data_IF_222348031086
#
_entry.id   IF_222348031086
#
_cell.length_a   1.000
_cell.length_b   1.000
_cell.length_c   1.000
_cell.angle_alpha   90.00
_cell.angle_beta   90.00
_cell.angle_gamma   90.00
#
_symmetry.space_group_name_H-M   'P 1'
#
loop_
_entity.id
_entity.type
_entity.pdbx_description
1 polymer ?
#
# COMPACT_ATOMS: atom_id res chain seq x y z
N UNK A 1 1.62 -13.12 -19.02
CA UNK A 1 0.98 -13.33 -18.07
C UNK A 1 1.14 -12.25 -17.43
N UNK A 2 -0.37 -12.17 -16.53
CA UNK A 2 -1.18 -10.76 -15.73
C UNK A 2 -0.30 -11.73 -14.25
N UNK A 3 0.52 -11.55 -13.88
CA UNK A 3 1.00 -11.42 -12.61
C UNK A 3 -0.54 -11.16 -11.26
N UNK A 4 -1.09 -12.23 -10.97
CA UNK A 4 -2.62 -11.66 -10.13
C UNK A 4 -2.27 -12.06 -8.44
N UNK A 5 -0.50 -11.66 -8.74
CA UNK A 5 0.16 -11.75 -7.15
C UNK A 5 0.68 -10.25 -7.08
N UNK A 6 0.30 -8.98 -8.01
CA UNK A 6 0.58 -8.36 -7.87
C UNK A 6 -0.39 -6.80 -7.67
N UNK A 7 -0.55 -6.13 -6.20
CA UNK A 7 -0.78 -4.56 -6.23
C UNK A 7 -0.92 -4.13 -7.47
N UNK A 8 -1.81 -3.97 -8.41
CA UNK A 8 -1.60 -2.90 -9.22
C UNK A 8 -2.29 -1.84 -9.42
N UNK A 9 -2.55 -0.84 -10.31
CA UNK A 9 -3.21 0.73 -10.54
C UNK A 9 -4.91 0.31 -10.45
N UNK A 10 -5.06 -1.18 -11.15
CA UNK A 10 -6.70 -1.25 -10.89
C UNK A 10 -6.86 -1.74 -9.61
N UNK A 11 -6.26 -2.43 -8.83
CA UNK A 11 -6.16 -3.10 -7.83
C UNK A 11 -6.83 -1.56 -6.59
N UNK A 12 -5.88 -0.35 -6.72
CA UNK A 12 -5.91 0.61 -6.42
C UNK A 12 -7.85 1.47 -6.50
N UNK A 13 -7.69 1.64 -7.77
CA UNK A 13 -8.92 2.38 -8.37
C UNK A 13 -9.97 1.01 -7.67
N UNK A 14 -10.13 0.33 -7.45
CA UNK A 14 -11.27 -0.44 -6.92
C UNK A 14 -11.30 0.03 -5.03
N UNK A 15 -9.87 0.09 -4.64
CA UNK A 15 -9.92 0.37 -3.42
C UNK A 15 -10.14 1.63 -2.95
N UNK A 16 -10.48 2.46 -4.00
CA UNK A 16 -10.91 4.17 -3.38
C UNK A 16 -12.32 3.47 -4.11
N UNK A 17 -12.40 3.18 -4.75
CA UNK A 17 -14.46 2.34 -4.45
C UNK A 17 -14.85 2.43 -3.71
N UNK A 18 -14.11 1.19 -3.24
CA UNK A 18 -15.03 0.71 -1.53
C UNK A 18 -14.62 1.47 -0.37
N UNK A 19 -13.38 2.17 -0.64
CA UNK A 19 -13.40 2.95 0.70
C UNK A 19 -13.96 4.58 -0.13
N UNK A 20 -15.32 4.68 -0.36
CA UNK A 20 -15.68 5.92 -0.47
C UNK A 20 -16.43 6.53 0.64
N UNK A 21 -16.41 5.79 1.82
CA UNK A 21 -16.40 6.07 3.03
C UNK A 21 -15.85 5.26 4.23
N UNK A 22 -15.60 5.93 6.01
CA UNK A 22 -14.83 5.06 6.75
C UNK A 22 -15.64 3.83 6.81
N UNK A 23 -16.00 2.55 6.08
CA UNK A 23 -16.69 1.29 6.60
C UNK A 23 -15.63 0.14 7.31
N UNK A 24 -16.23 -1.02 7.98
CA UNK A 24 -15.55 -2.13 8.21
C UNK A 24 -14.79 -2.59 7.08
N UNK A 25 -15.55 -2.80 5.65
CA UNK A 25 -15.18 -3.33 4.46
C UNK A 25 -14.08 -2.62 4.08
N UNK A 26 -13.96 -1.07 3.90
CA UNK A 26 -12.79 -0.18 3.61
C UNK A 26 -11.62 -0.37 4.62
N UNK A 27 -11.57 -1.20 5.50
CA UNK A 27 -10.42 -1.07 6.79
C UNK A 27 -10.33 -2.43 6.59
N UNK A 28 -10.66 -3.42 6.11
CA UNK A 28 -10.29 -4.81 5.97
C UNK A 28 -9.98 -4.44 4.42
N UNK A 29 -10.53 -4.35 3.17
CA UNK A 29 -9.08 -4.05 2.07
C UNK A 29 -8.28 -3.13 2.21
N UNK A 30 -8.44 -2.05 2.81
CA UNK A 30 -6.80 -1.35 3.36
C UNK A 30 -5.90 -2.24 3.70
N UNK A 31 -6.24 -2.96 4.87
CA UNK A 31 -5.20 -3.75 5.47
C UNK A 31 -4.66 -5.36 4.74
N UNK A 32 -6.06 -5.84 4.04
CA UNK A 32 -5.43 -6.73 3.06
C UNK A 32 -4.43 -6.13 1.66
N UNK A 33 -4.72 -5.10 1.53
CA UNK A 33 -3.82 -4.08 0.11
C UNK A 33 -2.03 -3.77 0.97
N UNK A 34 -2.08 -3.31 2.04
CA UNK A 34 -1.16 -3.12 2.87
C UNK A 34 -0.35 -4.69 2.72
N UNK A 35 -0.84 -5.69 3.21
CA UNK A 35 -0.56 -6.91 3.32
C UNK A 35 0.35 -7.83 1.91
N UNK A 36 -0.72 -7.77 1.49
CA UNK A 36 -0.10 -7.79 -0.69
C UNK A 36 1.17 -6.90 -0.74
N UNK A 37 0.77 -5.52 -0.66
CA UNK A 37 2.22 -4.82 -1.03
C UNK A 37 3.47 -4.96 -0.03
N UNK A 38 3.17 -5.59 1.08
CA UNK A 38 4.36 -6.36 2.21
C UNK A 38 5.37 -7.46 1.57
N UNK A 39 4.56 -8.40 0.85
CA UNK A 39 5.10 -9.54 0.12
C UNK A 39 5.42 -9.90 -1.09
N UNK A 40 5.00 -8.95 -1.88
CA UNK A 40 5.42 -8.60 -2.76
C UNK A 40 6.86 -8.30 -3.59
N UNK A 41 7.35 -9.03 -4.46
CA UNK A 41 8.67 -9.11 -4.90
C UNK A 41 9.07 -7.50 -5.24
N UNK A 42 10.00 -7.23 -4.15
CA UNK A 42 10.85 -5.80 -4.60
C UNK A 42 10.08 -4.35 -5.58
N UNK A 43 9.69 -3.81 -4.71
CA UNK A 43 9.20 -2.30 -5.28
C UNK A 43 10.50 -1.44 -4.90
N UNK A 44 11.47 -1.91 -5.19
CA UNK A 44 13.11 -1.42 -4.99
C UNK A 44 13.77 -1.03 -5.60
N UNK A 45 13.74 -0.41 -7.26
CA UNK A 45 14.61 0.10 -7.90
C UNK A 45 13.65 1.12 -8.67
N UNK A 46 13.23 2.33 -7.95
CA UNK A 46 13.32 3.61 -9.07
C UNK A 46 11.67 3.23 -9.82
N UNK A 47 10.86 2.85 -9.32
CA UNK A 47 9.89 2.44 -9.70
C UNK A 47 8.67 3.85 -8.55
N UNK A 48 8.49 5.05 -9.41
CA UNK A 48 7.78 6.13 -9.06
C UNK A 48 6.25 4.75 -8.57
N UNK A 49 5.92 3.79 -9.52
CA UNK A 49 5.25 3.07 -8.62
C UNK A 49 4.66 2.82 -7.56
N UNK A 50 5.38 2.10 -6.76
CA UNK A 50 4.88 1.39 -5.33
C UNK A 50 5.12 2.57 -4.60
N UNK A 51 6.26 3.76 -4.31
CA UNK A 51 5.75 5.41 -3.73
C UNK A 51 4.46 5.79 -4.30
N UNK A 52 3.77 5.43 -5.50
CA UNK A 52 2.50 5.52 -5.78
C UNK A 52 1.45 4.82 -5.10
N UNK A 53 1.50 3.64 -5.15
CA UNK A 53 0.90 2.68 -4.54
C UNK A 53 0.60 3.34 -2.85
N UNK A 54 1.93 3.07 -2.19
CA UNK A 54 1.82 4.05 -0.30
C UNK A 54 0.94 5.43 -0.53
N UNK A 55 1.52 5.73 -1.26
CA UNK A 55 0.68 7.42 -1.74
C UNK A 55 -0.54 7.05 -1.78
N UNK A 56 -0.95 6.43 -3.05
CA UNK A 56 -2.49 6.25 -3.19
C UNK A 56 -3.52 5.56 -2.09
N UNK A 57 -2.66 5.01 -1.31
CA UNK A 57 -3.36 4.78 0.21
C UNK A 57 -3.42 5.48 1.34
N UNK A 58 -2.37 6.26 0.99
CA UNK A 58 -2.40 7.52 2.18
C UNK A 58 -3.15 8.45 1.75
N UNK A 59 -3.58 8.51 0.44
CA UNK A 59 -4.97 9.77 0.40
C UNK A 59 -6.29 9.13 0.09
N UNK A 60 -6.35 7.56 0.18
CA UNK A 60 -7.66 7.26 1.04
C UNK A 60 -7.88 7.58 2.70
N UNK A 61 -6.78 7.29 3.38
CA UNK A 61 -6.80 7.56 4.54
C UNK A 61 -7.08 9.39 4.98
N UNK A 62 -6.10 10.36 4.17
CA UNK A 62 -6.71 11.65 4.09
C UNK A 62 -7.76 11.88 3.68
N UNK A 63 -8.99 11.31 2.67
CA UNK A 63 -9.36 11.98 2.01
C UNK A 63 -11.03 11.23 3.24
N UNK A 64 -10.72 10.13 3.93
CA UNK A 64 -11.57 10.30 4.75
C UNK A 64 -11.58 10.49 6.15
N UNK A 65 -10.51 11.00 6.30
CA UNK A 65 -10.17 11.77 7.58
C UNK A 65 -9.85 11.25 8.73
N UNK A 66 -9.24 9.74 8.68
CA UNK A 66 -8.59 8.56 9.50
C UNK A 66 -7.31 8.52 9.41
N UNK A 67 -7.06 7.94 10.49
CA UNK A 67 -6.09 7.37 11.19
C UNK A 67 -5.92 6.25 11.09
N UNK A 68 -4.66 5.52 10.26
CA UNK A 68 -4.39 4.25 10.53
C UNK A 68 -4.45 3.32 11.78
N UNK A 69 -5.18 2.45 11.76
CA UNK A 69 -4.98 1.72 13.17
C UNK A 69 -3.71 0.70 13.32
N UNK A 70 -3.40 0.23 14.62
CA UNK A 70 -2.08 -0.35 14.70
C UNK A 70 -1.34 -1.41 14.05
N UNK A 71 -2.46 -1.73 13.62
CA UNK A 71 -1.50 -3.15 12.40
C UNK A 71 -1.28 -2.45 11.15
N UNK A 72 -2.27 -1.21 10.64
CA UNK A 72 -2.03 -0.88 8.93
C UNK A 72 -0.54 -0.23 9.61
N UNK A 73 0.00 1.11 10.23
CA UNK A 73 0.66 1.56 11.11
C UNK A 73 1.51 1.63 10.89
N UNK A 74 2.20 -0.41 10.89
CA UNK A 74 2.94 -1.43 11.22
C UNK A 74 2.88 -2.01 9.93
N UNK A 75 2.20 -2.34 8.90
CA UNK A 75 2.16 -2.08 7.56
C UNK A 75 2.81 -1.55 7.00
N UNK A 76 2.54 -0.32 7.12
CA UNK A 76 3.28 0.71 6.42
C UNK A 76 4.45 0.88 6.76
N UNK A 77 4.58 1.40 7.76
CA UNK A 77 6.42 1.34 8.56
C UNK A 77 7.05 0.07 8.12
N UNK A 78 6.77 -1.22 8.05
CA UNK A 78 7.63 -2.31 7.00
C UNK A 78 7.97 -2.14 6.12
N UNK A 79 6.72 -1.48 5.29
CA UNK A 79 6.82 -0.97 3.51
C UNK A 79 8.00 0.22 3.40
N UNK A 80 8.04 0.88 4.46
CA UNK A 80 9.25 1.98 4.33
C UNK A 80 10.24 1.49 4.75
N UNK A 81 10.49 0.48 5.79
CA UNK A 81 12.01 -0.23 6.58
C UNK A 81 12.35 -0.97 4.73
N UNK A 82 11.19 -1.80 3.61
CA UNK A 82 12.00 -2.01 2.80
C UNK A 82 12.49 -1.46 1.65
N UNK A 83 11.59 -0.37 1.90
CA UNK A 83 12.21 0.71 0.70
C UNK A 83 13.58 1.15 1.09
N UNK A 84 13.68 1.70 2.46
CA UNK A 84 14.96 2.02 2.85
C UNK A 84 16.53 0.95 2.89
N UNK A 85 15.90 -0.22 3.38
CA UNK A 85 17.28 -1.64 3.37
C UNK A 85 17.86 -1.69 2.18
N UNK A 86 16.91 -1.42 1.14
CA UNK A 86 17.37 -1.67 -0.92
C UNK A 86 18.14 -0.21 -1.37
N UNK A 87 17.78 0.86 -0.38
CA UNK A 87 18.89 2.07 -0.31
C UNK A 87 20.91 1.80 -0.08
N UNK A 88 20.57 1.22 1.21
CA UNK A 88 22.02 0.73 2.04
C UNK A 88 22.96 0.09 0.93
N UNK A 89 22.15 -0.94 0.09
CA UNK A 89 22.37 -2.07 -0.39
C UNK A 89 23.07 -2.13 -2.07
N UNK A 90 23.89 -0.44 -2.39
CA UNK A 90 24.47 0.07 -3.44
C UNK A 90 26.01 0.38 -3.00
N UNK A 91 26.75 -0.50 -3.79
CA UNK A 91 28.09 0.01 -3.49
C UNK A 91 28.68 0.97 -3.42
#
# INVERSE_FOLDING_TARGET
MINADRVDNKNLMLLRQICSENTPECQEHITFTLKKLTTQASITRQDDTGNQQLYQIGNIFHRLGIIPGAEQQALIQALYNKAAETKKATP
#
